data_IF_476078112765
#
_entry.id   IF_476078112765
#
_cell.length_a   1.000
_cell.length_b   1.000
_cell.length_c   1.000
_cell.angle_alpha   90.00
_cell.angle_beta   90.00
_cell.angle_gamma   90.00
#
_symmetry.space_group_name_H-M   'P 1'
#
loop_
_entity.id
_entity.type
_entity.pdbx_description
1 polymer ?
#
# COMPACT_ATOMS: atom_id res chain seq x y z
N UNK A 1 4.93 6.17 -0.88
CA UNK A 1 4.48 5.04 -0.80
C UNK A 1 5.08 4.23 -1.94
N UNK A 2 5.57 2.42 -1.40
CA UNK A 2 6.46 1.61 -1.99
C UNK A 2 5.71 0.58 -3.19
N UNK A 3 6.51 0.33 -4.37
CA UNK A 3 5.80 -0.37 -5.34
C UNK A 3 5.72 -1.50 -4.97
N UNK A 4 5.08 -2.95 -5.34
CA UNK A 4 5.33 -4.38 -5.00
C UNK A 4 5.45 -4.96 -6.72
N UNK A 5 6.07 -6.13 -6.50
CA UNK A 5 5.87 -7.00 -7.80
C UNK A 5 4.39 -7.58 -7.73
N UNK A 6 3.85 -7.23 -8.65
CA UNK A 6 2.40 -8.53 -8.80
C UNK A 6 2.66 -9.65 -8.17
N UNK A 7 1.56 -10.49 -7.69
CA UNK A 7 1.61 -11.83 -7.08
C UNK A 7 1.69 -12.85 -8.94
N UNK A 8 3.11 -13.79 -7.83
CA UNK A 8 3.23 -14.53 -9.04
C UNK A 8 1.66 -16.15 -9.29
N UNK A 9 1.11 -15.91 -8.19
CA UNK A 9 0.01 -17.14 -8.41
C UNK A 9 -1.64 -16.17 -9.40
N UNK A 10 -1.61 -16.01 -10.12
CA UNK A 10 -3.12 -15.72 -10.89
C UNK A 10 -4.58 -15.94 -10.01
N UNK A 11 -5.10 -15.58 -10.57
CA UNK A 11 -6.46 -15.41 -10.09
C UNK A 11 -7.19 -17.08 -9.53
N UNK A 12 -7.06 -17.52 -10.76
CA UNK A 12 -7.23 -18.91 -11.56
C UNK A 12 -6.30 -20.40 -10.59
N UNK A 13 -5.42 -19.69 -9.72
CA UNK A 13 -4.49 -20.40 -9.08
C UNK A 13 -4.77 -20.61 -7.67
N UNK A 14 -5.21 -19.19 -7.43
CA UNK A 14 -5.84 -18.97 -6.09
C UNK A 14 -7.43 -19.64 -5.90
N UNK A 15 -7.98 -19.35 -7.36
CA UNK A 15 -9.46 -20.19 -6.90
C UNK A 15 -9.49 -21.91 -7.29
N UNK A 16 -8.36 -22.54 -7.58
CA UNK A 16 -8.05 -23.81 -7.90
C UNK A 16 -7.68 -24.63 -5.85
N UNK A 17 -7.05 -23.61 -5.22
CA UNK A 17 -6.30 -24.16 -3.87
C UNK A 17 -7.34 -24.00 -3.09
N UNK A 18 -8.24 -22.58 -3.24
CA UNK A 18 -9.72 -22.49 -2.83
C UNK A 18 -10.43 -23.62 -2.69
N UNK A 19 -10.82 -24.02 -3.77
CA UNK A 19 -11.54 -25.09 -4.04
C UNK A 19 -11.23 -26.39 -3.58
N UNK A 20 -9.99 -26.84 -3.80
CA UNK A 20 -9.28 -28.06 -3.16
C UNK A 20 -9.25 -28.37 -1.42
N UNK A 21 -9.33 -26.86 -0.95
CA UNK A 21 -9.58 -26.96 0.53
C UNK A 21 -11.06 -27.13 1.27
N UNK A 22 -12.19 -27.02 0.16
CA UNK A 22 -13.62 -26.92 0.48
C UNK A 22 -13.65 -28.57 0.56
N UNK A 23 -13.57 -28.97 1.48
CA UNK A 23 -13.75 -30.63 1.96
C UNK A 23 -14.94 -31.05 2.82
N UNK A 24 -15.50 -30.03 3.16
CA UNK A 24 -16.70 -30.64 4.24
C UNK A 24 -17.62 -29.55 3.29
N UNK A 25 -18.55 -29.07 2.50
CA UNK A 25 -18.70 -27.68 2.47
C UNK A 25 -19.25 -28.29 0.70
N UNK A 26 -19.67 -29.46 0.06
CA UNK A 26 -20.19 -29.99 -1.22
C UNK A 26 -20.88 -28.81 -1.65
N UNK A 27 -22.28 -27.88 -1.12
CA UNK A 27 -22.92 -27.33 -1.57
C UNK A 27 -22.07 -25.77 -1.72
N UNK A 28 -21.20 -25.13 -1.71
CA UNK A 28 -20.12 -24.50 -1.30
C UNK A 28 -19.38 -24.95 -2.68
N UNK A 29 -18.93 -25.60 -2.49
CA UNK A 29 -17.76 -26.24 -3.67
C UNK A 29 -18.55 -26.56 -5.02
N UNK A 30 -20.02 -26.89 -5.17
CA UNK A 30 -20.65 -26.84 -6.52
C UNK A 30 -20.96 -25.20 -6.74
N UNK A 31 -21.29 -24.43 -5.75
CA UNK A 31 -21.96 -23.07 -6.44
C UNK A 31 -20.31 -22.46 -6.75
N UNK A 32 -19.12 -22.37 -6.10
CA UNK A 32 -17.93 -21.69 -6.94
C UNK A 32 -17.91 -22.88 -7.87
N UNK A 33 -17.97 -23.92 -8.15
CA UNK A 33 -17.53 -24.68 -9.84
C UNK A 33 -18.41 -23.77 -10.58
N UNK A 34 -19.75 -23.51 -10.49
CA UNK A 34 -20.45 -23.01 -11.21
C UNK A 34 -20.57 -21.80 -12.17
N UNK A 35 -19.77 -21.14 -10.69
CA UNK A 35 -19.17 -19.65 -10.74
C UNK A 35 -18.55 -19.20 -10.98
N UNK A 36 -17.50 -20.39 -11.51
CA UNK A 36 -15.81 -20.13 -11.95
C UNK A 36 -15.31 -19.30 -13.03
N UNK A 37 -16.21 -19.02 -13.77
CA UNK A 37 -16.13 -18.67 -15.16
C UNK A 37 -16.19 -17.18 -15.18
N UNK A 38 -17.38 -16.44 -14.46
CA UNK A 38 -17.52 -15.44 -13.85
C UNK A 38 -16.62 -14.73 -13.05
N UNK A 39 -16.31 -15.06 -11.85
CA UNK A 39 -15.47 -14.85 -11.24
C UNK A 39 -14.00 -14.34 -11.97
N UNK A 40 -13.74 -15.65 -12.73
CA UNK A 40 -12.66 -15.43 -13.10
C UNK A 40 -12.99 -13.70 -14.19
N UNK A 41 -13.36 -14.07 -14.95
CA UNK A 41 -14.12 -12.29 -15.77
C UNK A 41 -13.48 -11.31 -15.21
N UNK A 42 -14.48 -11.53 -13.85
CA UNK A 42 -14.69 -10.37 -12.99
C UNK A 42 -13.38 -10.10 -12.40
N UNK A 43 -12.15 -11.35 -11.96
CA UNK A 43 -10.72 -10.59 -11.84
C UNK A 43 -10.23 -10.34 -12.60
N UNK A 44 -10.21 -10.92 -14.46
CA UNK A 44 -9.75 -9.84 -14.97
C UNK A 44 -10.35 -8.79 -15.52
N UNK A 45 -11.34 -8.10 -14.95
CA UNK A 45 -11.85 -7.22 -15.17
C UNK A 45 -11.33 -6.21 -14.26
N UNK A 46 -11.07 -6.48 -13.11
CA UNK A 46 -10.36 -5.56 -11.93
C UNK A 46 -9.38 -5.19 -12.22
N UNK A 47 -8.24 -6.75 -12.98
CA UNK A 47 -6.94 -6.00 -12.95
C UNK A 47 -6.92 -5.06 -14.45
N UNK A 48 -8.22 -5.10 -15.09
CA UNK A 48 -7.88 -4.10 -16.11
C UNK A 48 -7.68 -2.75 -15.54
N UNK A 49 -9.36 -2.50 -15.35
CA UNK A 49 -9.27 -1.08 -14.05
C UNK A 49 -8.32 -0.80 -13.14
N UNK A 50 -7.74 -1.48 -12.54
CA UNK A 50 -6.24 -1.62 -11.65
C UNK A 50 -5.40 -0.98 -12.31
N UNK A 51 -4.96 -1.65 -13.50
CA UNK A 51 -4.02 -1.11 -14.36
C UNK A 51 -4.34 0.38 -15.29
N UNK A 52 -5.39 0.61 -15.70
CA UNK A 52 -6.24 1.86 -15.80
C UNK A 52 -6.13 3.58 -15.09
N UNK A 53 -5.79 2.67 -13.29
CA UNK A 53 -6.57 3.71 -12.71
C UNK A 53 -7.55 3.60 -12.43
N UNK A 54 -8.62 2.91 -12.76
CA UNK A 54 -9.96 3.24 -12.64
C UNK A 54 -10.69 2.25 -11.43
N UNK A 55 -10.25 1.84 -10.88
CA UNK A 55 -10.63 0.72 -9.80
C UNK A 55 -12.31 1.73 -9.25
N UNK A 56 -12.28 2.86 -9.09
CA UNK A 56 -13.27 3.81 -8.41
C UNK A 56 -14.23 3.22 -9.27
N UNK A 57 -14.48 2.90 -10.52
CA UNK A 57 -15.90 2.87 -11.33
C UNK A 57 -15.99 1.40 -11.12
N UNK A 58 -15.76 0.46 -10.46
CA UNK A 58 -16.39 -0.71 -10.11
C UNK A 58 -17.39 -0.13 -8.64
N UNK A 59 -19.00 -0.72 -9.51
CA UNK A 59 -19.68 -0.46 -8.54
C UNK A 59 -19.45 -1.27 -6.97
N UNK A 60 -19.56 -0.72 -6.29
CA UNK A 60 -20.34 -1.50 -4.77
C UNK A 60 -21.40 -2.55 -4.90
N UNK A 61 -21.07 -3.21 -3.83
CA UNK A 61 -22.46 -4.30 -3.61
C UNK A 61 -23.40 -3.37 -2.86
N UNK A 62 -24.35 -2.98 -3.48
CA UNK A 62 -25.53 -2.61 -2.81
C UNK A 62 -26.19 -3.33 -1.75
N UNK A 63 -26.37 -2.51 -0.60
CA UNK A 63 -26.65 -3.44 0.51
C UNK A 63 -27.56 -2.45 1.39
N UNK A 64 -29.32 -3.11 1.14
CA UNK A 64 -30.08 -2.10 2.33
C UNK A 64 -30.07 -2.08 3.54
N UNK A 65 -29.63 -3.34 3.89
CA UNK A 65 -28.41 -3.42 5.10
C UNK A 65 -27.47 -3.68 5.79
N UNK A 66 -26.88 -3.38 6.96
CA UNK A 66 -25.32 -4.07 7.03
C UNK A 66 -25.09 -5.28 7.13
N UNK A 67 -26.51 -5.88 7.92
CA UNK A 67 -26.28 -7.39 7.75
C UNK A 67 -26.97 -8.57 6.64
N UNK A 68 -27.26 -7.66 5.61
CA UNK A 68 -28.08 -8.35 4.24
C UNK A 68 -26.82 -9.37 3.43
N UNK A 69 -27.37 -10.60 3.68
CA UNK A 69 -26.53 -11.78 2.91
C UNK A 69 -26.86 -11.87 1.42
N UNK A 70 -27.09 -10.82 0.42
CA UNK A 70 -27.52 -11.15 -1.28
C UNK A 70 -26.90 -11.74 -1.66
N UNK A 71 -27.18 -12.50 -2.86
CA UNK A 71 -26.17 -13.60 -3.86
C UNK A 71 -25.69 -12.22 -4.75
N UNK A 72 -24.43 -12.56 -5.18
CA UNK A 72 -23.40 -11.78 -5.70
C UNK A 72 -23.16 -12.16 -7.00
N UNK A 73 -22.88 -13.50 -7.50
CA UNK A 73 -22.56 -14.49 -8.78
C UNK A 73 -22.94 -15.14 -8.56
N UNK A 74 -23.94 -15.94 -9.59
CA UNK A 74 -24.63 -16.89 -9.74
C UNK A 74 -25.19 -17.07 -8.46
N UNK A 75 -24.69 -18.65 -7.94
CA UNK A 75 -25.46 -18.83 -6.11
C UNK A 75 -25.08 -18.62 -5.08
N UNK A 76 -24.02 -17.57 -5.45
CA UNK A 76 -22.90 -17.53 -4.27
C UNK A 76 -23.68 -15.90 -4.05
N UNK A 77 -23.63 -16.24 -2.22
CA UNK A 77 -23.68 -14.91 -1.63
C UNK A 77 -22.64 -14.17 -1.00
N UNK A 78 -22.95 -13.47 -0.83
CA UNK A 78 -21.92 -12.61 0.29
C UNK A 78 -20.90 -13.03 0.97
N UNK A 79 -21.67 -13.60 1.67
CA UNK A 79 -20.82 -14.18 2.91
C UNK A 79 -20.40 -15.74 2.26
N UNK A 80 -20.64 -16.56 1.64
CA UNK A 80 -19.99 -17.52 0.71
C UNK A 80 -18.75 -16.92 -0.10
N UNK A 81 -18.16 -15.75 -0.62
CA UNK A 81 -17.38 -15.19 -0.69
C UNK A 81 -16.45 -14.27 -0.08
N UNK A 82 -17.18 -14.06 1.13
CA UNK A 82 -15.99 -13.63 2.10
C UNK A 82 -15.22 -14.58 2.90
N UNK A 83 -16.39 -15.94 2.94
CA UNK A 83 -15.91 -17.01 3.65
C UNK A 83 -14.76 -18.04 2.52
N UNK A 84 -14.31 -17.65 1.44
CA UNK A 84 -13.22 -18.16 0.47
C UNK A 84 -11.95 -17.69 0.65
N UNK A 85 -12.07 -15.99 1.71
CA UNK A 85 -10.98 -15.81 2.00
C UNK A 85 -11.05 -16.10 3.39
N UNK A 86 -11.55 -16.13 4.49
CA UNK A 86 -11.62 -15.80 5.99
C UNK A 86 -11.03 -17.48 6.05
N UNK A 87 -12.03 -18.76 5.52
CA UNK A 87 -11.42 -19.99 5.78
C UNK A 87 -10.93 -20.56 4.94
N UNK A 88 -10.53 -20.15 3.73
CA UNK A 88 -10.01 -20.49 2.71
C UNK A 88 -8.73 -20.33 2.16
N UNK A 89 -8.70 -19.32 2.21
CA UNK A 89 -7.18 -18.10 2.41
C UNK A 89 -6.39 -18.17 3.48
N UNK A 90 -6.96 -17.57 4.57
CA UNK A 90 -6.48 -17.84 5.69
C UNK A 90 -6.18 -18.77 6.61
N UNK A 91 -6.95 -19.47 6.50
CA UNK A 91 -7.02 -20.92 7.46
C UNK A 91 -5.26 -21.39 6.93
N UNK A 92 -4.96 -22.02 7.87
CA UNK A 92 -3.58 -22.18 8.23
C UNK A 92 -3.40 -23.57 7.85
N UNK A 93 -4.36 -24.45 7.92
CA UNK A 93 -4.26 -26.12 7.49
C UNK A 93 -4.88 -25.97 5.77
N UNK A 94 -5.44 -24.96 5.14
CA UNK A 94 -5.97 -24.84 3.91
C UNK A 94 -4.66 -24.56 2.64
N UNK A 95 -5.05 -24.95 1.02
CA UNK A 95 -3.75 -24.51 0.27
C UNK A 95 -3.75 -23.58 -0.49
N UNK A 96 -4.65 -23.16 -0.12
CA UNK A 96 -4.41 -21.52 -0.59
C UNK A 96 -3.70 -20.49 0.86
N UNK A 97 -3.07 -21.03 1.45
CA UNK A 97 -2.59 -20.50 2.72
C UNK A 97 -1.04 -20.36 2.33
N UNK A 98 -0.46 -20.89 1.06
CA UNK A 98 0.86 -20.74 0.56
C UNK A 98 0.85 -19.78 0.06
N UNK A 99 -0.48 -19.06 -1.22
CA UNK A 99 -0.44 -17.52 -1.53
C UNK A 99 -0.32 -16.64 -0.55
N UNK A 100 -1.40 -17.04 0.68
CA UNK A 100 -1.64 -16.22 1.86
C UNK A 100 -0.03 -15.82 1.85
N UNK A 101 0.80 -16.50 2.54
CA UNK A 101 1.90 -16.79 3.01
C UNK A 101 3.20 -15.87 2.00
N UNK A 102 2.97 -16.49 0.75
CA UNK A 102 3.97 -15.70 -0.20
C UNK A 102 3.30 -14.00 -0.49
N UNK A 103 2.60 -13.23 -0.76
CA UNK A 103 2.08 -12.22 -0.58
C UNK A 103 2.81 -11.45 0.59
N UNK A 104 3.00 -12.01 2.06
CA UNK A 104 3.26 -11.92 3.03
C UNK A 104 4.46 -11.76 2.94
N UNK A 105 5.24 -12.17 2.82
CA UNK A 105 6.86 -12.30 2.71
C UNK A 105 7.73 -11.50 1.51
N UNK A 106 6.68 -11.45 0.32
CA UNK A 106 6.86 -10.62 -0.81
C UNK A 106 7.36 -9.16 0.10
N UNK A 107 5.99 -8.71 0.68
CA UNK A 107 6.42 -7.40 1.28
C UNK A 107 8.14 -7.07 1.50
N UNK A 108 8.69 -8.07 2.55
CA UNK A 108 9.84 -8.00 3.07
C UNK A 108 10.02 -7.09 3.96
N UNK A 109 8.24 -7.11 5.05
CA UNK A 109 8.55 -6.71 6.44
C UNK A 109 8.31 -4.97 5.90
N UNK A 110 7.80 -4.67 4.92
CA UNK A 110 7.81 -3.12 4.73
C UNK A 110 6.15 -3.33 3.84
N UNK A 111 5.48 -2.61 4.89
CA UNK A 111 4.35 -2.01 4.15
C UNK A 111 4.14 -0.98 3.39
N UNK A 112 3.34 -1.18 2.24
CA UNK A 112 3.50 -0.69 0.46
C UNK A 112 2.46 0.85 0.83
N UNK A 113 2.09 1.08 1.80
CA UNK A 113 1.15 2.37 1.73
C UNK A 113 1.90 3.03 2.05
N UNK A 114 2.62 2.77 3.54
CA UNK A 114 3.21 3.94 4.15
C UNK A 114 4.89 3.80 4.25
N UNK A 115 5.24 3.42 2.71
CA UNK A 115 6.48 3.24 2.06
C UNK A 115 7.18 2.68 2.96
N UNK A 116 6.95 1.28 3.69
CA UNK A 116 8.07 0.64 4.33
C UNK A 116 8.25 0.66 5.67
N UNK A 117 7.47 2.45 6.53
CA UNK A 117 7.57 2.22 8.15
C UNK A 117 6.92 1.40 8.76
N UNK A 118 5.92 1.06 8.60
CA UNK A 118 5.03 0.13 9.09
C UNK A 118 5.47 -1.44 8.52
N UNK A 119 5.37 -2.59 9.86
CA UNK A 119 5.49 -4.00 9.29
C UNK A 119 3.77 -4.32 9.47
N UNK A 120 4.20 -4.87 7.98
CA UNK A 120 2.81 -5.89 8.11
C UNK A 120 2.27 -6.63 8.75
N UNK A 121 0.73 -6.58 9.23
CA UNK A 121 0.79 -7.92 9.73
C UNK A 121 -0.03 -8.88 9.17
N UNK A 122 -1.21 -8.58 8.34
CA UNK A 122 -2.00 -9.30 7.73
C UNK A 122 -2.59 -8.51 6.01
N UNK A 123 -3.02 -9.11 5.29
CA UNK A 123 -3.29 -9.04 3.91
C UNK A 123 -4.59 -7.86 3.90
N UNK A 124 -4.34 -6.84 3.78
CA UNK A 124 -5.67 -6.02 3.70
C UNK A 124 -6.34 -6.10 2.01
N UNK A 125 -7.33 -5.59 1.91
CA UNK A 125 -8.50 -5.82 0.67
C UNK A 125 -8.29 -4.64 0.35
N UNK A 126 -7.65 -4.17 -1.20
CA UNK A 126 -7.52 -2.81 -1.83
C UNK A 126 -9.26 -2.11 -1.57
N UNK A 127 -9.66 -3.72 -2.49
CA UNK A 127 -11.23 -2.82 -2.87
C UNK A 127 -11.66 -4.15 -1.75
N UNK A 128 -12.50 -3.55 -0.30
CA UNK A 128 -12.56 -4.07 0.66
C UNK A 128 -13.66 -5.38 0.42
N UNK A 129 -13.90 -6.31 0.76
CA UNK A 129 -14.43 -7.64 0.81
C UNK A 129 -16.01 -7.57 1.33
N UNK A 130 -16.04 -6.57 2.02
CA UNK A 130 -17.18 -5.95 2.76
C UNK A 130 -18.42 -5.67 1.38
N UNK A 131 -18.04 -4.70 1.00
CA UNK A 131 -18.70 -3.95 -0.51
C UNK A 131 -17.79 -4.69 -1.74
N UNK A 132 -17.20 -5.54 -1.80
CA UNK A 132 -16.72 -6.16 -3.68
C UNK A 132 -16.01 -7.82 -2.72
N UNK A 133 -17.48 -8.13 -2.34
CA UNK A 133 -16.44 -9.58 -1.97
C UNK A 133 -16.40 -10.95 -2.82
N UNK A 134 -16.81 -10.26 -4.33
CA UNK A 134 -16.28 -10.70 -5.64
C UNK A 134 -14.37 -11.09 -6.00
N UNK A 135 -14.23 -10.07 -5.13
CA UNK A 135 -12.66 -9.85 -5.12
C UNK A 135 -12.30 -9.96 -3.75
N UNK A 136 -12.83 -10.79 -3.35
CA UNK A 136 -11.97 -11.04 -1.99
C UNK A 136 -10.72 -12.33 -1.38
N UNK A 137 -11.02 -12.81 -2.86
CA UNK A 137 -9.43 -13.71 -2.93
C UNK A 137 -8.69 -13.55 -3.96
N UNK A 138 -9.24 -12.33 -4.88
CA UNK A 138 -8.19 -11.79 -5.70
C UNK A 138 -6.66 -11.30 -5.50
N UNK A 139 -5.80 -11.90 -5.88
CA UNK A 139 -4.16 -11.71 -5.28
C UNK A 139 -3.77 -10.16 -5.31
N UNK A 140 -4.30 -9.92 -6.66
CA UNK A 140 -3.81 -8.20 -6.52
C UNK A 140 -4.00 -7.62 -5.57
N UNK A 141 -5.47 -7.76 -5.18
CA UNK A 141 -6.16 -7.12 -4.37
C UNK A 141 -6.11 -7.00 -2.77
N UNK A 142 -5.28 -8.22 -2.97
CA UNK A 142 -4.88 -8.37 -1.22
C UNK A 142 -3.07 -7.77 -1.17
N UNK A 143 -3.83 -6.84 -0.12
CA UNK A 143 -1.81 -6.10 -0.05
C UNK A 143 -1.61 -6.39 1.61
N UNK A 144 -0.27 -6.25 1.39
CA UNK A 144 0.15 -6.49 2.97
C UNK A 144 0.20 -5.27 3.18
N UNK A 145 -0.41 -5.36 4.80
CA UNK A 145 -0.46 -3.81 5.32
C UNK A 145 -0.03 -3.99 6.92
N UNK A 146 0.28 -3.04 7.14
CA UNK A 146 0.46 -2.43 9.13
C UNK A 146 -0.46 -2.18 9.65
N UNK A 147 -0.92 -2.14 11.02
CA UNK A 147 -2.19 -2.24 11.80
C UNK A 147 -2.23 -0.86 10.98
N UNK A 148 -1.64 0.28 11.30
CA UNK A 148 -1.76 1.94 11.08
C UNK A 148 -2.51 1.95 10.29
N UNK A 149 -1.83 1.64 8.74
CA UNK A 149 -2.45 1.87 7.32
C UNK A 149 -3.99 0.83 7.15
N UNK A 150 -3.62 -0.72 7.82
CA UNK A 150 -5.38 -1.37 7.42
C UNK A 150 -6.08 -0.89 8.70
N UNK A 151 -6.19 -0.30 9.37
CA UNK A 151 -7.21 -0.37 10.40
C UNK A 151 -7.52 1.59 10.49
N UNK A 152 -6.36 1.75 10.80
CA UNK A 152 -6.66 3.55 10.90
C UNK A 152 -6.99 4.49 9.83
N UNK A 153 -6.16 4.42 8.70
CA UNK A 153 -5.89 4.79 7.45
C UNK A 153 -7.02 4.49 6.71
N UNK A 154 -6.78 3.34 6.01
CA UNK A 154 -8.19 3.00 4.71
C UNK A 154 -9.17 2.44 5.30
N UNK A 155 -9.08 1.08 6.43
CA UNK A 155 -10.41 0.45 6.92
C UNK A 155 -11.00 -0.08 6.07
N UNK A 156 -12.16 0.11 5.86
CA UNK A 156 -13.63 -0.24 4.72
C UNK A 156 -13.14 0.71 3.80
N UNK A 157 -13.09 2.26 3.69
CA UNK A 157 -12.93 3.16 2.84
C UNK A 157 -12.67 2.55 1.43
N UNK A 158 -13.21 3.23 0.58
CA UNK A 158 -13.10 2.86 -0.85
C UNK A 158 -13.19 4.07 -1.59
N UNK A 159 -12.69 4.07 -3.05
CA UNK A 159 -12.99 5.26 -3.15
C UNK A 159 -14.15 4.84 -4.58
N UNK A 160 -15.11 6.28 -4.42
CA UNK A 160 -16.56 6.28 -5.82
C UNK A 160 -16.07 7.06 -7.05
N UNK A 161 -15.03 7.85 -7.06
CA UNK A 161 -14.60 8.88 -7.32
C UNK A 161 -12.83 8.68 -7.69
N UNK A 162 -12.37 9.54 -9.05
CA UNK A 162 -10.59 9.05 -9.39
C UNK A 162 -10.35 9.64 -8.37
N UNK A 163 -10.03 10.84 -8.09
CA UNK A 163 -9.38 11.45 -7.09
C UNK A 163 -9.46 11.08 -6.31
N UNK A 164 -10.09 10.10 -5.42
CA UNK A 164 -10.02 9.54 -3.71
C UNK A 164 -9.68 8.19 -4.13
N UNK A 165 -9.43 7.94 -4.98
CA UNK A 165 -8.78 6.38 -5.19
C UNK A 165 -6.80 6.61 -5.01
N UNK A 166 -7.01 6.22 -3.31
CA UNK A 166 -5.51 6.00 -3.18
C UNK A 166 -4.68 4.96 -3.58
N UNK A 167 -3.40 5.43 -3.69
CA UNK A 167 -2.51 4.53 -4.75
C UNK A 167 -2.39 3.06 -4.49
N UNK A 168 -2.41 2.38 -5.88
CA UNK A 168 -2.69 0.47 -5.59
C UNK A 168 -1.32 0.21 -5.88
N UNK A 169 -0.78 -0.34 -5.11
CA UNK A 169 1.11 -0.72 -5.25
C UNK A 169 1.60 -1.30 -5.86
N UNK A 170 0.40 -2.32 -6.86
CA UNK A 170 1.10 -3.52 -7.44
C UNK A 170 0.84 -3.05 -9.00
N UNK A 171 -0.02 -2.26 -9.37
CA UNK A 171 -0.58 -2.19 -10.68
C UNK A 171 -0.83 -0.68 -11.42
N UNK A 172 -1.07 0.45 -10.17
CA UNK A 172 -1.19 1.84 -10.79
C UNK A 172 0.50 1.83 -11.33
N UNK A 173 -0.11 3.17 -12.36
CA UNK A 173 1.13 3.59 -13.35
C UNK A 173 3.01 3.76 -12.57
N UNK A 174 3.62 3.55 -13.51
CA UNK A 174 4.89 3.90 -12.48
C UNK A 174 5.48 4.75 -12.45
N UNK A 175 4.94 6.22 -13.18
CA UNK A 175 4.86 7.66 -12.83
C UNK A 175 4.69 7.89 -11.02
N UNK A 176 3.66 7.07 -10.35
CA UNK A 176 3.45 7.09 -8.98
C UNK A 176 4.75 6.91 -8.25
N UNK A 177 5.75 5.71 -8.33
CA UNK A 177 6.94 5.30 -8.19
C UNK A 177 8.24 5.71 -8.53
N UNK A 178 7.88 5.96 -9.82
CA UNK A 178 9.43 6.31 -10.46
C UNK A 178 9.69 8.14 -10.44
N UNK A 179 9.00 8.67 -10.21
CA UNK A 179 8.75 10.34 -10.12
C UNK A 179 8.53 10.99 -9.02
N UNK A 180 9.61 11.84 -8.20
CA UNK A 180 9.22 12.47 -7.28
C UNK A 180 8.08 13.84 -7.08
N UNK A 181 7.00 12.63 -6.00
CA UNK A 181 6.39 14.02 -5.48
C UNK A 181 6.17 14.24 -4.33
N UNK A 182 6.89 13.72 -3.35
CA UNK A 182 7.05 13.84 -1.43
C UNK A 182 8.64 14.55 -1.48
N UNK A 183 8.07 15.91 -1.06
CA UNK A 183 9.13 16.44 -0.52
C UNK A 183 9.16 17.05 0.99
N UNK A 184 10.36 17.66 1.26
CA UNK A 184 10.32 17.91 2.76
C UNK A 184 11.12 19.25 3.12
N UNK A 185 10.82 19.98 4.24
CA UNK A 185 11.68 20.56 4.64
C UNK A 185 12.04 20.84 5.92
N UNK A 186 13.54 21.64 6.39
CA UNK A 186 13.65 21.52 7.79
C UNK A 186 13.40 22.68 8.66
N UNK A 187 12.83 22.38 9.65
CA UNK A 187 12.37 23.54 10.43
C UNK A 187 13.84 23.54 11.58
N UNK A 188 14.34 24.34 11.92
CA UNK A 188 15.30 24.26 12.67
C UNK A 188 14.97 24.73 13.77
N UNK A 189 15.49 23.76 14.87
CA UNK A 189 15.09 23.81 16.19
C UNK A 189 15.71 25.21 17.17
N UNK A 190 14.84 25.52 18.12
CA UNK A 190 15.55 26.76 18.88
C UNK A 190 16.87 26.01 19.63
N UNK A 191 18.48 26.64 19.92
CA UNK A 191 19.33 26.46 20.72
C UNK A 191 19.39 24.86 20.37
N UNK A 192 19.31 24.24 21.21
CA UNK A 192 19.81 22.05 21.26
C UNK A 192 18.83 21.14 20.84
N UNK A 193 17.92 21.67 20.47
CA UNK A 193 16.40 20.91 19.69
C UNK A 193 17.14 21.04 18.01
N UNK A 194 17.22 19.48 17.40
CA UNK A 194 17.78 18.84 16.08
C UNK A 194 16.93 19.65 15.54
N UNK A 195 15.46 20.31 15.58
CA UNK A 195 14.90 20.67 14.91
C UNK A 195 13.74 19.75 14.48
N UNK A 196 12.56 20.13 13.05
CA UNK A 196 11.59 19.33 12.42
C UNK A 196 11.90 19.47 11.13
N UNK A 197 11.64 17.89 10.86
CA UNK A 197 11.39 17.38 9.07
C UNK A 197 9.74 17.80 8.81
N UNK A 198 9.23 18.85 7.75
CA UNK A 198 8.05 18.49 7.74
C UNK A 198 8.17 17.78 6.15
N UNK A 199 6.94 17.05 5.98
CA UNK A 199 6.86 16.65 4.86
C UNK A 199 5.55 17.09 4.25
N UNK A 200 5.77 17.00 2.81
CA UNK A 200 4.37 17.72 2.34
C UNK A 200 4.57 17.13 0.29
N UNK A 201 3.35 17.30 -0.09
CA UNK A 201 3.39 16.51 -1.45
C UNK A 201 3.52 17.76 -2.23
N UNK A 202 4.47 17.60 -3.44
CA UNK A 202 4.52 18.85 -4.61
C UNK A 202 5.00 17.80 -5.97
N UNK A 203 4.24 17.66 -6.53
CA UNK A 203 3.89 16.54 -7.63
C UNK A 203 4.16 17.01 -8.88
N UNK A 204 5.00 16.43 -9.92
CA UNK A 204 5.30 17.54 -11.27
C UNK A 204 4.39 18.12 -11.78
N UNK A 205 4.61 19.59 -12.31
CA UNK A 205 3.70 20.16 -12.89
C UNK A 205 3.22 19.36 -13.94
N UNK A 206 3.69 18.76 -14.44
CA UNK A 206 2.89 18.39 -16.69
C UNK A 206 2.27 17.02 -15.74
N UNK A 207 1.88 16.71 -14.39
CA UNK A 207 0.86 15.43 -14.31
C UNK A 207 -0.41 16.13 -14.57
N UNK A 208 -1.23 15.08 -14.26
CA UNK A 208 -2.55 15.63 -14.48
C UNK A 208 -3.41 15.96 -13.43
N UNK A 209 -4.40 16.97 -13.61
CA UNK A 209 -4.88 17.26 -11.98
C UNK A 209 -4.90 15.78 -11.15
N UNK A 210 -6.13 14.99 -11.43
CA UNK A 210 -6.08 13.91 -11.42
C UNK A 210 -4.82 12.84 -10.07
N UNK A 211 -4.21 12.84 -11.07
CA UNK A 211 -3.04 11.75 -10.63
C UNK A 211 -2.34 12.53 -9.51
N UNK A 212 -2.16 14.18 -9.56
CA UNK A 212 -1.89 15.37 -8.21
C UNK A 212 -2.70 15.09 -7.23
N UNK A 213 -3.98 14.55 -7.20
CA UNK A 213 -4.99 14.32 -6.16
C UNK A 213 -4.81 12.89 -5.70
N UNK A 214 -4.48 11.97 -6.52
CA UNK A 214 -4.52 10.75 -6.29
C UNK A 214 -3.25 11.07 -4.89
N UNK A 215 -2.32 11.29 -5.36
CA UNK A 215 -0.79 11.19 -4.42
C UNK A 215 -0.92 11.86 -3.30
N UNK A 216 -2.14 12.99 -3.19
CA UNK A 216 -1.95 13.90 -2.18
C UNK A 216 -3.27 13.16 -1.56
N UNK A 217 -3.93 12.74 -1.63
CA UNK A 217 -5.34 11.60 -1.06
C UNK A 217 -4.99 10.45 -0.60
N UNK A 218 -3.54 9.89 -1.03
CA UNK A 218 -2.68 8.80 -0.13
C UNK A 218 -1.54 9.38 0.99
N UNK A 219 -1.71 10.64 0.16
CA UNK A 219 -0.56 11.09 1.80
C UNK A 219 -1.23 11.61 3.20
N UNK A 220 -2.28 11.95 2.82
CA UNK A 220 -3.23 12.59 3.45
C UNK A 220 -3.98 11.29 4.16
N UNK A 221 -4.77 9.96 3.77
CA UNK A 221 -5.67 8.93 4.11
C UNK A 221 -4.60 7.89 5.27
N UNK A 222 -3.15 8.27 4.89
CA UNK A 222 -2.21 7.41 5.91
C UNK A 222 -1.34 8.31 6.43
N UNK A 223 -1.97 9.56 6.93
CA UNK A 223 -0.98 10.39 8.02
C UNK A 223 0.56 10.07 7.64
N UNK A 224 0.88 10.22 6.49
CA UNK A 224 2.06 10.15 5.89
C UNK A 224 3.50 11.30 6.68
N UNK A 225 2.47 12.19 6.35
CA UNK A 225 3.53 13.82 6.87
C UNK A 225 3.86 13.16 8.44
N UNK A 226 2.92 12.93 9.18
CA UNK A 226 3.17 12.95 10.84
C UNK A 226 4.10 11.91 10.86
N UNK A 227 4.04 10.80 10.44
CA UNK A 227 4.58 9.00 10.38
C UNK A 227 6.00 9.45 10.19
N UNK A 228 6.26 10.02 8.62
CA UNK A 228 7.74 10.65 8.45
C UNK A 228 8.11 11.25 8.87
N UNK A 229 7.39 12.52 9.68
CA UNK A 229 8.14 13.34 10.69
C UNK A 229 8.91 12.86 11.55
N UNK A 230 7.74 11.91 12.43
CA UNK A 230 8.18 10.63 13.69
C UNK A 230 9.43 10.06 13.91
N UNK A 231 9.77 9.77 12.29
CA UNK A 231 10.83 8.56 12.20
C UNK A 231 12.01 9.76 11.60
N UNK A 232 11.86 10.73 10.81
CA UNK A 232 12.79 11.60 10.55
C UNK A 232 13.26 12.44 12.10
N UNK A 233 12.58 12.66 12.47
CA UNK A 233 12.95 12.92 14.07
C UNK A 233 13.89 12.59 15.23
N UNK A 234 13.78 10.72 14.84
CA UNK A 234 14.77 9.57 15.24
C UNK A 234 16.01 9.73 14.47
N UNK A 235 15.97 10.15 13.41
CA UNK A 235 17.08 10.03 12.00
C UNK A 235 17.89 11.34 12.56
N UNK A 236 17.58 12.33 12.45
CA UNK A 236 17.97 13.70 12.73
C UNK A 236 18.96 13.87 13.93
N UNK A 237 18.24 13.10 14.83
CA UNK A 237 19.01 13.18 16.42
C UNK A 237 20.73 12.24 15.96
N UNK A 238 20.56 11.24 15.23
CA UNK A 238 21.61 10.29 14.80
C UNK A 238 22.23 11.20 14.20
N UNK A 239 21.89 11.93 12.92
CA UNK A 239 22.88 12.05 12.04
C UNK A 239 23.46 13.63 12.28
N UNK A 240 22.92 14.92 12.61
CA UNK A 240 23.04 15.93 12.83
C UNK A 240 24.28 16.02 13.71
N UNK A 241 24.57 15.21 14.90
CA UNK A 241 25.87 15.36 15.68
C UNK A 241 27.08 14.89 14.92
N UNK A 242 26.74 13.81 13.93
CA UNK A 242 27.97 13.53 12.96
C UNK A 242 28.51 14.48 12.10
N UNK A 243 27.10 15.21 11.22
CA UNK A 243 27.46 16.09 11.05
C UNK A 243 28.58 17.49 11.43
N UNK A 244 28.05 18.04 12.39
CA UNK A 244 29.05 18.85 12.89
C UNK A 244 30.14 18.47 13.68
N UNK A 245 30.45 17.16 13.99
CA UNK A 245 31.43 16.36 14.72
C UNK A 245 32.24 16.63 13.02
N UNK A 246 32.19 16.61 12.05
CA UNK A 246 32.72 16.75 11.05
C UNK A 246 33.28 18.28 10.37
N UNK A 247 32.32 19.00 10.74
CA UNK A 247 32.35 20.55 10.98
C UNK A 247 33.36 21.22 11.87
N UNK A 248 33.02 20.62 13.12
CA UNK A 248 34.27 20.50 14.14
C UNK A 248 35.75 19.82 14.01
N UNK A 249 35.81 18.65 13.04
CA UNK A 249 37.43 18.39 12.48
C UNK A 249 37.41 19.21 11.17
N UNK A 250 37.07 20.45 10.83
CA UNK A 250 37.44 21.65 10.14
C UNK A 250 37.01 20.77 8.77
N UNK A 251 36.08 19.81 8.27
CA UNK A 251 36.19 19.14 6.97
C UNK A 251 35.05 20.27 6.48
N UNK A 252 35.27 20.68 5.43
CA UNK A 252 34.22 21.13 4.53
C UNK A 252 32.87 21.00 4.45
N UNK A 253 31.95 21.94 4.56
CA UNK A 253 30.48 22.25 4.50
C UNK A 253 29.91 20.99 3.82
N UNK A 254 30.36 21.04 2.03
CA UNK A 254 30.18 19.79 1.25
C UNK A 254 30.43 18.82 1.54
N UNK A 255 31.79 18.64 1.96
CA UNK A 255 32.69 17.18 2.23
C UNK A 255 31.47 16.78 2.84
N UNK A 256 31.16 17.57 4.00
CA UNK A 256 30.75 16.85 5.32
C UNK A 256 28.90 16.42 4.68
N UNK A 257 28.03 17.27 4.57
CA UNK A 257 27.11 17.19 3.66
C UNK A 257 27.18 15.53 2.87
N UNK A 258 27.80 15.61 1.92
CA UNK A 258 28.22 14.58 1.08
C UNK A 258 28.34 13.22 1.70
N UNK A 259 29.56 13.34 2.64
CA UNK A 259 29.40 11.84 4.00
C UNK A 259 28.12 11.23 4.75
N UNK A 260 27.51 12.15 4.81
CA UNK A 260 26.78 12.14 6.17
C UNK A 260 25.16 11.74 5.22
N UNK A 261 24.79 12.91 4.32
CA UNK A 261 23.53 12.79 3.94
C UNK A 261 23.73 12.01 2.17
N UNK A 262 24.80 12.44 1.11
CA UNK A 262 24.84 12.00 0.07
C UNK A 262 24.70 10.54 -0.53
N UNK A 263 25.45 10.11 0.75
CA UNK A 263 25.16 8.46 0.75
C UNK A 263 23.92 7.94 1.16
N UNK A 264 22.84 8.56 2.02
CA UNK A 264 21.61 7.91 2.44
C UNK A 264 21.15 7.76 0.89
N UNK A 265 20.66 9.33 0.48
CA UNK A 265 20.17 9.50 -1.12
C UNK A 265 20.16 8.49 -2.32
N UNK A 266 21.72 8.18 -2.43
CA UNK A 266 22.00 7.25 -3.53
C UNK A 266 22.05 6.03 -3.02
N UNK A 267 21.99 5.01 -1.37
CA UNK A 267 20.98 3.79 -1.45
C UNK A 267 19.82 3.58 -1.38
N UNK A 268 19.35 4.70 -0.99
CA UNK A 268 17.89 4.76 -0.88
C UNK A 268 16.80 3.63 -1.82
N UNK A 269 15.97 3.07 -1.08
CA UNK A 269 15.34 1.97 -1.70
C UNK A 269 14.33 2.69 -2.89
N UNK A 270 14.18 3.74 -3.01
CA UNK A 270 13.09 4.20 -4.13
C UNK A 270 12.66 5.73 -3.75
N UNK A 271 12.60 6.68 -4.98
CA UNK A 271 12.52 8.21 -4.97
C UNK A 271 11.82 8.94 -3.62
N UNK A 272 10.63 8.29 -3.85
CA UNK A 272 10.15 8.91 -2.30
C UNK A 272 9.84 8.10 -1.12
N UNK A 273 11.09 7.64 -0.94
CA UNK A 273 11.33 7.45 0.30
C UNK A 273 11.26 8.74 1.45
N UNK A 274 11.19 8.03 2.45
CA UNK A 274 11.53 9.32 3.33
C UNK A 274 12.42 10.07 3.64
N UNK A 275 13.20 8.95 4.25
CA UNK A 275 14.99 9.54 4.71
C UNK A 275 15.70 9.78 2.97
N UNK A 276 15.56 9.58 2.59
CA UNK A 276 16.04 10.33 0.98
C UNK A 276 15.56 11.55 0.93
N UNK A 277 14.36 11.92 1.29
CA UNK A 277 13.67 13.11 0.96
C UNK A 277 14.26 14.10 2.25
N UNK A 278 14.05 13.69 3.75
CA UNK A 278 14.78 14.29 4.36
C UNK A 278 16.25 14.79 4.22
N UNK A 279 16.91 13.83 3.60
CA UNK A 279 18.26 14.32 3.25
C UNK A 279 18.64 14.58 2.44
N UNK A 280 17.24 14.80 1.15
CA UNK A 280 17.51 16.09 0.10
C UNK A 280 17.26 17.49 1.13
N UNK A 281 16.16 17.71 1.99
CA UNK A 281 16.19 18.73 2.15
C UNK A 281 17.18 19.38 3.39
N UNK A 282 17.96 18.61 3.98
CA UNK A 282 19.28 18.70 4.75
C UNK A 282 20.32 19.30 4.19
N UNK A 283 20.28 18.52 2.96
CA UNK A 283 21.75 18.87 1.93
C UNK A 283 21.15 20.55 1.66
N UNK A 284 20.36 20.66 1.22
CA UNK A 284 19.72 22.11 0.57
C UNK A 284 19.57 23.61 1.81
N UNK A 285 19.11 23.04 2.64
CA UNK A 285 18.77 23.90 4.05
C UNK A 285 20.08 24.17 5.54
N UNK A 286 21.13 23.06 5.48
CA UNK A 286 21.91 22.94 6.75
C UNK A 286 23.22 23.92 5.40
#
# INVERSE_FOLDING_TARGET
>A
MLKLNPPISSYLDMLTLCRNGITGNAGLLQNVNSASNVLQQQAEQYEASATTGELYTIVPLALARPKDDPVVVGHLKKSDLVKLYDNYVVGKSKPARAVYDALMIAANDKCPFCGGIGRPRNLDHYLPKAHYPQFSIVPVNLVPSCRDCNMDGKGQAFATVASDQVLQPYLDDDRFFSKQWLFARYLPGAADEPGVIEYFVSPPQNWEPIDKQRVKKHFDDFDLGLRFSKEAGSRLVALLPQYEALLAAQVSEDVAKNIIFQTVIDTSPFINHWERVMCLALMSEL
#
